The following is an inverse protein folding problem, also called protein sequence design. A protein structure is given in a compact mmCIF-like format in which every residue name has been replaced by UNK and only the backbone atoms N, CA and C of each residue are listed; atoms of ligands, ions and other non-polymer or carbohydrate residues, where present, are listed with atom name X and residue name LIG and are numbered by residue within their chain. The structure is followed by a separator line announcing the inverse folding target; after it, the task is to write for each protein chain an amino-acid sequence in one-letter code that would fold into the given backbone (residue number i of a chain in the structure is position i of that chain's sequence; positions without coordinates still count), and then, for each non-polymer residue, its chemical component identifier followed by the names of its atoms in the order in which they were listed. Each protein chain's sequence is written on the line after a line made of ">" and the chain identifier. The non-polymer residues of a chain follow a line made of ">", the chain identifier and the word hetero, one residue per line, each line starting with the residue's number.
data_IF_347744065723
#
_entry.id   IF_347744065723
#
_cell.length_a   1.000
_cell.length_b   1.000
_cell.length_c   1.000
_cell.angle_alpha   90.00
_cell.angle_beta   90.00
_cell.angle_gamma   90.00
#
_symmetry.space_group_name_H-M   'P 1'
#
loop_
_entity.id
_entity.type
_entity.pdbx_description
1 polymer ?
#
# COMPACT_ATOMS: atom_id res chain seq x y z
N UNK A 1 -5.01 -5.72 -8.43
CA UNK A 1 -5.34 -6.78 -9.22
C UNK A 1 -5.55 -8.15 -9.10
N UNK A 2 -4.40 -8.61 -8.18
CA UNK A 2 -3.98 -10.19 -7.66
C UNK A 2 -5.31 -10.52 -6.59
N UNK A 3 -6.03 -9.24 -5.89
CA UNK A 3 -7.08 -9.82 -5.25
C UNK A 3 -8.24 -9.35 -5.73
N UNK A 4 -8.21 -8.74 -7.14
CA UNK A 4 -9.50 -8.37 -8.30
C UNK A 4 -10.23 -6.49 -7.09
N UNK A 5 -9.18 -6.46 -6.67
CA UNK A 5 -9.41 -4.63 -6.35
C UNK A 5 -8.71 -3.44 -6.91
N UNK A 6 -9.62 -3.05 -7.43
CA UNK A 6 -9.03 -1.74 -8.55
C UNK A 6 -8.31 -0.31 -7.35
N UNK A 7 -7.17 -0.51 -7.41
CA UNK A 7 -6.09 0.33 -6.28
C UNK A 7 -6.01 1.89 -6.87
N UNK A 8 -6.73 1.98 -4.96
CA UNK A 8 -6.36 3.62 -4.97
C UNK A 8 -5.29 3.80 -3.99
N UNK A 9 -3.95 4.80 -4.43
CA UNK A 9 -3.20 4.43 -3.82
C UNK A 9 -2.66 5.88 -3.11
N UNK A 10 -2.11 5.83 -1.95
CA UNK A 10 -1.88 7.31 -0.85
C UNK A 10 -0.50 6.91 -0.36
N UNK A 11 0.25 7.79 -1.20
CA UNK A 11 1.42 8.37 -0.74
C UNK A 11 2.08 8.80 0.85
N UNK A 12 1.97 8.28 1.52
CA UNK A 12 2.07 8.86 2.88
C UNK A 12 2.91 9.47 3.28
N UNK A 13 3.46 10.76 3.94
CA UNK A 13 4.27 11.59 4.82
C UNK A 13 3.67 12.21 5.64
N UNK A 14 4.38 12.98 6.48
CA UNK A 14 3.83 13.78 7.43
C UNK A 14 4.05 15.52 6.79
N UNK A 15 3.97 15.26 5.97
CA UNK A 15 3.46 16.42 5.07
C UNK A 15 2.21 16.53 4.23
N UNK A 16 1.43 17.28 4.28
CA UNK A 16 0.31 17.33 3.29
C UNK A 16 0.54 18.28 1.90
N UNK A 17 0.51 17.71 0.65
CA UNK A 17 0.47 18.18 -0.67
C UNK A 17 1.56 19.38 -0.67
N UNK A 18 2.77 19.59 0.01
CA UNK A 18 4.12 20.25 0.15
C UNK A 18 4.15 21.22 1.66
N UNK A 19 3.29 20.47 2.53
CA UNK A 19 2.63 21.99 3.64
C UNK A 19 4.16 22.07 3.98
N UNK A 20 5.02 20.90 4.58
CA UNK A 20 6.49 20.51 5.06
C UNK A 20 7.35 20.54 4.02
N UNK A 21 8.78 20.98 4.34
CA UNK A 21 9.76 20.61 3.32
C UNK A 21 10.66 19.72 4.08
N UNK A 22 10.04 18.60 3.92
CA UNK A 22 10.68 17.36 4.47
C UNK A 22 11.69 15.88 3.62
N UNK A 23 12.50 15.28 3.67
CA UNK A 23 13.57 14.24 2.78
C UNK A 23 12.37 13.38 2.62
N UNK A 24 11.66 12.84 3.74
CA UNK A 24 10.51 11.96 3.22
C UNK A 24 9.43 12.57 2.24
N UNK A 25 9.19 13.74 2.47
CA UNK A 25 7.76 14.29 1.67
C UNK A 25 8.95 14.30 -0.02
N UNK A 26 9.82 15.05 0.10
CA UNK A 26 10.20 15.06 -1.38
C UNK A 26 10.27 14.03 -1.96
N UNK A 27 11.03 12.70 -1.01
CA UNK A 27 10.74 11.20 -1.82
C UNK A 27 9.17 10.93 -2.30
N UNK A 28 8.16 11.41 -1.67
CA UNK A 28 7.14 10.90 -1.84
C UNK A 28 6.22 11.77 -3.24
N UNK A 29 6.63 12.82 -3.13
CA UNK A 29 6.38 13.65 -4.60
C UNK A 29 7.21 12.95 -5.71
N UNK A 30 8.58 12.54 -5.49
CA UNK A 30 9.07 12.76 -7.06
C UNK A 30 8.92 11.34 -7.26
N UNK A 31 8.10 10.52 -6.34
CA UNK A 31 7.65 8.86 -6.22
C UNK A 31 6.51 8.83 -7.52
N UNK A 32 5.36 9.95 -6.88
CA UNK A 32 4.18 10.62 -7.39
C UNK A 32 4.05 10.87 -8.75
N UNK A 33 5.33 11.92 -9.05
CA UNK A 33 5.63 12.40 -10.44
C UNK A 33 6.25 11.57 -11.48
N UNK A 34 6.99 10.07 -11.19
CA UNK A 34 7.64 8.83 -12.10
C UNK A 34 6.76 8.17 -12.60
N UNK A 35 5.47 7.86 -11.07
CA UNK A 35 3.94 7.14 -10.73
C UNK A 35 3.26 7.92 -12.41
N UNK A 36 3.28 9.32 -12.33
CA UNK A 36 2.28 9.36 -12.93
C UNK A 36 2.72 9.45 -14.68
N UNK A 37 3.83 9.63 -14.87
CA UNK A 37 4.60 9.01 -16.43
C UNK A 37 4.21 7.67 -16.59
N UNK A 38 4.80 7.21 -16.10
CA UNK A 38 4.78 5.05 -15.97
C UNK A 38 3.33 4.73 -15.74
N UNK A 39 2.66 5.03 -15.38
CA UNK A 39 1.09 4.45 -14.70
C UNK A 39 -0.12 5.91 -14.64
N UNK A 40 0.09 6.43 -15.88
CA UNK A 40 -1.02 7.37 -15.44
C UNK A 40 -2.29 6.55 -15.47
N UNK A 41 -3.26 5.98 -15.67
CA UNK A 41 -4.09 4.99 -15.11
C UNK A 41 -4.13 5.08 -13.90
N UNK A 42 -3.35 4.91 -13.11
CA UNK A 42 -3.39 4.07 -11.39
C UNK A 42 -4.33 5.87 -10.70
N UNK A 43 -5.03 5.44 -10.00
CA UNK A 43 -5.64 6.23 -9.19
C UNK A 43 -4.49 6.72 -8.33
N UNK A 44 -4.11 7.16 -8.22
CA UNK A 44 -2.56 7.66 -7.02
C UNK A 44 -2.48 8.95 -6.62
N UNK A 45 -1.93 9.47 -5.70
CA UNK A 45 -2.24 10.92 -5.14
C UNK A 45 -1.12 10.92 -3.80
N UNK A 46 -0.56 12.19 -3.19
CA UNK A 46 0.33 12.43 -2.36
C UNK A 46 1.04 13.89 -2.59
N UNK A 47 1.95 13.63 -1.96
CA UNK A 47 2.25 13.22 -0.75
C UNK A 47 1.15 13.32 0.81
N UNK A 48 0.53 12.93 1.43
CA UNK A 48 -0.12 13.53 2.09
C UNK A 48 -0.38 12.69 3.82
N UNK A 49 -0.82 13.36 4.43
CA UNK A 49 -1.58 12.61 5.79
C UNK A 49 -2.36 11.45 5.91
N UNK A 50 -2.31 10.10 6.91
CA UNK A 50 -2.51 9.33 6.72
C UNK A 50 -4.55 9.39 7.14
N UNK A 51 -4.74 10.32 7.84
CA UNK A 51 -6.21 11.02 7.71
C UNK A 51 -6.62 11.39 6.50
N UNK A 52 -5.76 12.20 5.75
CA UNK A 52 -6.32 12.65 4.34
C UNK A 52 -6.56 11.87 3.45
N UNK A 53 -5.53 10.59 3.42
CA UNK A 53 -5.98 9.29 2.85
C UNK A 53 -6.49 8.68 2.99
N UNK A 54 -7.33 8.39 4.41
CA UNK A 54 -8.67 7.45 4.62
C UNK A 54 -9.71 8.28 4.72
N UNK A 55 -9.81 9.45 4.50
CA UNK A 55 -10.84 10.59 4.64
C UNK A 55 -10.72 11.65 3.19
N UNK A 56 -12.10 11.49 3.03
CA UNK A 56 -12.06 12.25 0.98
C UNK A 56 -12.49 13.25 2.21
N UNK A 57 -13.58 13.76 3.11
CA UNK A 57 -14.00 14.92 2.96
C UNK A 57 -12.61 15.58 3.74
N UNK A 58 -11.83 15.05 4.80
CA UNK A 58 -10.18 15.59 5.06
C UNK A 58 -9.77 16.06 3.84
N UNK A 59 -9.45 15.37 3.00
CA UNK A 59 -8.44 15.47 1.67
C UNK A 59 -9.36 16.80 0.72
N UNK A 60 -10.47 16.71 0.65
CA UNK A 60 -11.09 17.74 -0.13
C UNK A 60 -10.86 19.11 0.25
N UNK A 61 -10.58 19.22 2.10
CA UNK A 61 -10.18 20.30 2.34
C UNK A 61 -8.95 20.86 2.25
N UNK A 62 -8.07 20.02 2.00
CA UNK A 62 -6.19 20.17 2.60
C UNK A 62 -5.81 20.03 0.18
N UNK A 63 -6.26 19.40 -0.19
CA UNK A 63 -6.17 19.87 -1.59
C UNK A 63 -7.69 19.21 -2.30
N UNK A 64 -8.28 20.44 -2.69
CA UNK A 64 -9.31 20.28 -3.88
C UNK A 64 -9.03 19.85 -4.78
N UNK A 65 -9.40 19.09 -5.94
CA UNK A 65 -9.54 18.19 -6.71
C UNK A 65 -8.36 16.78 -7.01
N UNK A 66 -8.34 16.54 -5.91
CA UNK A 66 -7.33 15.37 -5.90
C UNK A 66 -7.79 14.48 -6.81
N UNK A 67 -7.25 13.53 -7.10
CA UNK A 67 -7.22 12.59 -8.26
C UNK A 67 -7.87 10.91 -7.87
N UNK A 68 -7.69 10.92 -6.48
CA UNK A 68 -8.14 10.04 -5.70
C UNK A 68 -9.27 10.41 -5.48
N UNK A 69 -10.23 9.32 -5.66
CA UNK A 69 -11.76 9.54 -5.32
C UNK A 69 -12.25 8.27 -4.14
N UNK A 70 -12.81 9.43 -3.05
CA UNK A 70 -12.97 8.35 -1.90
C UNK A 70 -11.69 7.93 -1.51
N UNK A 71 -11.79 6.68 -0.66
CA UNK A 71 -10.98 6.39 0.37
C UNK A 71 -9.48 5.77 -0.25
N UNK A 72 -8.22 6.10 0.04
CA UNK A 72 -7.58 4.94 -0.23
C UNK A 72 -7.50 3.54 0.06
N UNK A 73 -6.81 2.69 -0.38
CA UNK A 73 -6.90 0.90 -0.35
C UNK A 73 -6.12 0.56 -0.41
N UNK A 74 -4.53 1.11 -0.80
CA UNK A 74 -3.31 1.02 -0.63
C UNK A 74 -2.57 2.45 -0.10
N UNK A 75 -2.21 2.14 1.08
CA UNK A 75 -1.05 3.09 1.94
C UNK A 75 0.34 2.75 1.65
N UNK A 76 1.39 3.43 0.97
CA UNK A 76 2.37 3.63 0.80
C UNK A 76 3.46 4.56 1.34
N UNK A 77 4.37 3.98 2.92
CA UNK A 77 4.57 4.51 3.64
C UNK A 77 6.35 4.80 3.09
N UNK A 78 6.46 6.01 3.62
CA UNK A 78 7.82 6.88 3.10
C UNK A 78 8.82 5.97 3.84
N UNK A 79 8.91 5.57 5.12
CA UNK A 79 10.66 4.49 5.39
C UNK A 79 9.66 2.85 5.91
N UNK A 80 10.88 2.00 6.14
CA UNK A 80 10.22 1.45 6.90
C UNK A 80 9.58 1.02 8.64
N UNK A 81 10.36 1.98 9.21
CA UNK A 81 10.13 1.97 10.35
C UNK A 81 8.45 2.79 10.42
N UNK A 82 7.83 3.62 9.39
CA UNK A 82 6.66 3.88 9.40
C UNK A 82 5.88 3.14 9.19
N UNK A 83 6.23 1.90 8.02
CA UNK A 83 5.44 0.79 7.69
C UNK A 83 5.02 0.30 8.75
N UNK A 84 6.07 0.01 9.29
CA UNK A 84 6.50 -1.30 10.75
C UNK A 84 5.48 -0.83 11.91
N UNK A 85 5.86 0.25 12.23
CA UNK A 85 4.97 0.73 13.50
C UNK A 85 3.57 0.72 12.88
N UNK A 86 3.05 1.62 11.92
CA UNK A 86 1.80 1.66 11.60
C UNK A 86 1.25 0.14 11.07
N UNK A 87 1.56 -0.70 10.69
CA UNK A 87 1.24 -1.81 10.50
C UNK A 87 0.91 -2.51 11.97
N UNK A 88 1.64 -2.82 12.60
CA UNK A 88 1.53 -3.06 14.14
C UNK A 88 0.36 -2.40 14.50
N UNK A 89 0.02 -1.15 14.99
CA UNK A 89 -0.90 -0.50 15.06
C UNK A 89 -2.26 -0.91 14.90
N UNK A 90 -2.33 -0.58 13.39
CA UNK A 90 -3.86 -1.14 13.00
C UNK A 90 -3.88 -2.30 13.09
N UNK A 91 -2.79 -3.21 12.93
CA UNK A 91 -3.27 -4.60 13.63
C UNK A 91 -4.10 -4.90 14.76
N UNK A 92 -3.66 -4.04 16.07
CA UNK A 92 -4.36 -3.92 16.95
C UNK A 92 -5.69 -3.80 16.76
N UNK A 93 -5.47 -2.57 16.82
CA UNK A 93 -6.47 -1.42 16.38
C UNK A 93 -7.57 -2.42 15.77
N UNK A 94 -7.63 -3.02 14.37
CA UNK A 94 -8.66 -3.47 13.70
C UNK A 94 -8.88 -5.19 14.39
N UNK A 95 -8.75 -5.01 15.77
CA UNK A 95 -9.36 -6.49 16.80
C UNK A 95 -8.74 -8.00 16.04
N UNK A 96 -7.44 -7.76 15.37
CA UNK A 96 -6.47 -9.42 15.10
C UNK A 96 -7.19 -9.47 13.41
N UNK A 97 -8.16 -8.78 13.03
CA UNK A 97 -8.47 -9.03 11.71
C UNK A 97 -8.22 -9.12 10.22
N UNK A 98 -6.73 -8.72 10.50
CA UNK A 98 -5.50 -9.15 9.52
C UNK A 98 -5.19 -10.60 9.67
N UNK A 99 -5.77 -10.72 8.18
CA UNK A 99 -5.69 -12.24 8.05
C UNK A 99 -5.09 -12.97 7.18
N UNK A 100 -4.13 -11.82 6.19
CA UNK A 100 -2.95 -12.18 4.89
C UNK A 100 -1.99 -11.09 5.33
N UNK A 101 -0.65 -11.67 4.75
CA UNK A 101 0.44 -10.79 5.09
C UNK A 101 1.34 -11.38 6.23
N UNK A 102 2.48 -10.74 6.21
CA UNK A 102 3.42 -9.98 5.32
C UNK A 102 3.44 -11.01 3.88
N UNK A 103 3.20 -10.24 2.79
CA UNK A 103 3.34 -10.81 1.42
C UNK A 103 4.73 -10.61 0.96
N UNK A 104 5.30 -11.40 0.67
CA UNK A 104 6.63 -10.94 0.05
C UNK A 104 6.62 -10.78 -1.60
N UNK A 105 7.39 -9.40 -1.81
CA UNK A 105 7.04 -9.55 -3.32
C UNK A 105 8.02 -9.44 -4.30
N UNK A 106 8.72 -9.47 -5.69
CA UNK A 106 9.74 -9.52 -6.09
C UNK A 106 10.74 -10.94 -6.14
N UNK A 107 10.09 -11.87 -5.03
CA UNK A 107 10.69 -13.29 -5.54
C UNK A 107 10.48 -14.18 -6.60
N UNK A 108 11.69 -14.62 -7.49
CA UNK A 108 11.33 -15.14 -8.54
C UNK A 108 9.99 -16.47 -8.59
N UNK A 109 9.79 -17.04 -7.44
CA UNK A 109 8.50 -17.99 -6.90
C UNK A 109 8.07 -17.55 -5.87
N UNK A 110 7.15 -17.82 -5.69
CA UNK A 110 5.86 -17.48 -4.57
C UNK A 110 6.58 -18.43 -3.23
N UNK A 111 6.62 -17.19 -2.45
CA UNK A 111 7.78 -17.73 -1.16
C UNK A 111 7.41 -16.79 0.03
N UNK A 112 6.37 -17.14 1.19
CA UNK A 112 5.96 -16.00 1.97
C UNK A 112 6.83 -16.56 3.30
N UNK A 113 7.29 -15.89 4.07
CA UNK A 113 8.21 -15.48 5.59
C UNK A 113 6.71 -15.30 6.48
N UNK A 114 6.64 -16.49 7.43
CA UNK A 114 5.58 -16.58 8.82
C UNK A 114 6.82 -16.41 10.30
N UNK A 115 5.96 -15.75 11.37
CA UNK A 115 6.84 -16.06 12.37
C UNK A 115 6.31 -16.61 12.67
N UNK A 116 6.72 -17.49 14.26
CA UNK A 116 6.24 -17.94 15.23
C UNK A 116 5.07 -18.07 16.13
N UNK A 117 5.08 -16.72 15.99
CA UNK A 117 3.43 -16.29 16.25
C UNK A 117 1.98 -16.21 15.40
N UNK A 118 2.81 -16.79 14.33
CA UNK A 118 1.69 -16.91 13.14
C UNK A 118 0.47 -17.77 13.58
N UNK A 119 -0.83 -17.26 13.66
CA UNK A 119 -1.70 -17.78 13.93
C UNK A 119 -1.85 -19.24 12.83
N UNK A 120 -3.11 -20.17 13.58
CA UNK A 120 -3.33 -21.29 12.50
C UNK A 120 -3.92 -21.16 11.21
N UNK A 121 -4.87 -19.97 11.03
CA UNK A 121 -5.83 -19.37 10.41
C UNK A 121 -4.62 -18.37 9.38
N UNK A 122 -3.52 -17.74 9.78
CA UNK A 122 -2.82 -16.98 8.72
C UNK A 122 -1.69 -17.86 8.64
N UNK A 123 -1.44 -19.39 9.09
CA UNK A 123 -0.95 -20.05 8.15
C UNK A 123 -1.64 -20.66 7.31
N UNK A 124 -2.92 -20.96 7.43
CA UNK A 124 -3.44 -21.26 5.85
C UNK A 124 -3.63 -20.48 4.81
N UNK A 125 -4.47 -19.35 4.83
CA UNK A 125 -4.65 -18.64 4.37
C UNK A 125 -3.84 -17.93 3.34
N UNK A 126 -1.72 -17.68 4.14
CA UNK A 126 -1.08 -17.43 3.46
C UNK A 126 -0.76 -18.98 2.51
N UNK A 127 -0.75 -20.47 2.95
CA UNK A 127 -0.53 -20.95 2.07
C UNK A 127 -1.22 -21.15 0.94
N UNK A 128 -2.66 -20.97 1.20
CA UNK A 128 -3.96 -20.87 -0.37
C UNK A 128 -3.22 -19.82 -1.13
N UNK A 129 -2.87 -18.81 -0.66
CA UNK A 129 -1.96 -17.55 -1.40
C UNK A 129 -1.25 -18.29 -2.28
N UNK A 130 0.15 -18.93 -1.45
CA UNK A 130 0.96 -19.13 -2.03
C UNK A 130 0.80 -20.20 -3.38
N UNK A 131 0.03 -21.15 -2.61
CA UNK A 131 -0.40 -22.10 -3.77
C UNK A 131 -1.25 -21.31 -5.13
N UNK A 132 -2.12 -20.14 -5.11
CA UNK A 132 -2.53 -19.71 -5.85
C UNK A 132 -1.55 -18.73 -7.05
N UNK A 133 -0.79 -18.50 -6.32
CA UNK A 133 0.43 -17.65 -6.84
C UNK A 133 1.30 -18.26 -7.67
N UNK A 134 1.67 -19.91 -7.46
CA UNK A 134 2.31 -20.86 -7.90
C UNK A 134 1.78 -21.27 -9.32
N UNK A 135 0.41 -21.44 -9.14
CA UNK A 135 0.04 -21.75 -9.96
C UNK A 135 -0.90 -20.69 -11.33
N UNK A 136 -0.72 -19.55 -10.80
CA UNK A 136 -1.20 -18.58 -11.98
C UNK A 136 -0.15 -18.24 -13.19
N UNK A 137 -1.40 -18.05 -14.02
CA UNK A 137 -0.35 -18.15 -15.71
C UNK A 137 1.08 -17.35 -15.65
N UNK A 138 2.31 -18.00 -15.95
CA UNK A 138 3.36 -16.85 -15.66
C UNK A 138 3.67 -16.11 -17.47
N UNK A 139 2.99 -14.43 -16.90
CA UNK A 139 3.32 -13.79 -17.80
C UNK A 139 2.35 -12.16 -18.19
N UNK A 140 1.51 -11.92 -17.10
CA UNK A 140 0.51 -11.02 -16.65
C UNK A 140 1.07 -10.46 -15.68
N UNK A 141 2.29 -10.38 -15.16
CA UNK A 141 3.09 -9.82 -13.52
C UNK A 141 4.51 -8.96 -14.20
N UNK A 142 4.72 -9.04 -15.21
CA UNK A 142 5.88 -9.17 -15.90
C UNK A 142 6.52 -7.22 -16.24
N UNK A 143 5.05 -6.90 -16.73
CA UNK A 143 5.64 -5.80 -17.13
C UNK A 143 5.18 -4.50 -16.24
N UNK A 144 6.12 -4.34 -15.50
CA UNK A 144 5.72 -3.15 -15.07
C UNK A 144 7.08 -2.59 -13.75
N UNK A 145 8.45 -3.09 -14.24
CA UNK A 145 9.33 -2.68 -13.84
C UNK A 145 10.44 -2.58 -15.33
#
# INVERSE_FOLDING_TARGET
>A
RRFGIHPKVALLSASNFGSVDLPSARKMQHALAILSERAPELEVEGEMHGDAALSDRIREKVFPGSRLKGEANLLVMPTLDAANISFNLLKVASAENVTIGPILLGAARPVHILTPSATVRRIVNMTALTVLDANAPRGQEQTLF
#
